data_IF_982117723490
#
_entry.id   IF_982117723490
#
_cell.length_a   1.000
_cell.length_b   1.000
_cell.length_c   1.000
_cell.angle_alpha   90.00
_cell.angle_beta   90.00
_cell.angle_gamma   90.00
#
_symmetry.space_group_name_H-M   'P 1'
#
loop_
_entity.id
_entity.type
_entity.pdbx_description
1 polymer ?
#
# COMPACT_ATOMS: atom_id res chain seq x y z
N UNK A 1 -37.91 59.81 -48.74
CA UNK A 1 -36.12 60.26 -48.47
C UNK A 1 -36.10 59.64 -46.94
N UNK A 2 -35.06 58.56 -47.13
CA UNK A 2 -35.58 57.43 -46.19
C UNK A 2 -33.84 58.02 -45.16
N UNK A 3 -34.11 57.52 -43.91
CA UNK A 3 -33.14 57.89 -42.50
C UNK A 3 -31.75 57.85 -42.82
N UNK A 4 -30.96 58.44 -41.75
CA UNK A 4 -29.75 57.93 -41.74
C UNK A 4 -29.29 57.27 -40.70
N UNK A 5 -28.78 56.06 -41.32
CA UNK A 5 -27.89 55.03 -40.64
C UNK A 5 -27.22 55.33 -39.60
N UNK A 6 -27.02 55.03 -38.55
CA UNK A 6 -26.56 55.03 -37.30
C UNK A 6 -24.86 54.81 -37.45
N UNK A 7 -24.03 55.31 -37.22
CA UNK A 7 -22.67 54.89 -37.54
C UNK A 7 -22.44 53.81 -36.64
N UNK A 8 -21.86 52.77 -36.27
CA UNK A 8 -22.03 51.66 -35.18
C UNK A 8 -21.26 51.65 -34.22
N UNK A 9 -21.71 52.43 -32.84
CA UNK A 9 -20.65 52.49 -31.87
C UNK A 9 -20.40 51.72 -30.92
N UNK A 10 -19.04 52.47 -30.59
CA UNK A 10 -17.64 51.63 -29.60
C UNK A 10 -19.06 50.87 -28.65
N UNK A 11 -20.07 51.03 -28.36
CA UNK A 11 -20.90 50.60 -27.31
C UNK A 11 -21.32 49.17 -28.26
N UNK A 12 -21.33 48.79 -29.06
CA UNK A 12 -21.99 47.41 -29.84
C UNK A 12 -20.52 46.59 -29.75
N UNK A 13 -19.73 47.24 -29.29
CA UNK A 13 -18.46 46.31 -29.64
C UNK A 13 -17.58 45.72 -28.57
N UNK A 14 -18.22 46.64 -27.47
CA UNK A 14 -18.04 45.70 -26.01
C UNK A 14 -18.98 45.06 -25.40
N UNK A 15 -19.90 45.52 -25.82
CA UNK A 15 -21.14 44.37 -25.79
C UNK A 15 -20.71 42.77 -26.47
N UNK A 16 -20.27 42.94 -27.63
CA UNK A 16 -20.06 41.62 -28.71
C UNK A 16 -18.87 40.96 -27.57
N UNK A 17 -17.47 41.58 -27.04
CA UNK A 17 -16.90 40.92 -26.48
C UNK A 17 -17.50 40.20 -25.27
N UNK A 18 -18.24 40.93 -24.19
CA UNK A 18 -18.75 40.96 -23.03
C UNK A 18 -19.22 39.11 -23.46
N UNK A 19 -20.06 38.77 -24.41
CA UNK A 19 -20.81 37.70 -24.83
C UNK A 19 -20.13 36.50 -25.34
N UNK A 20 -18.89 37.15 -25.90
CA UNK A 20 -18.32 36.11 -26.92
C UNK A 20 -17.17 35.82 -25.84
N UNK A 21 -16.76 36.73 -24.54
CA UNK A 21 -15.80 36.38 -23.76
C UNK A 21 -16.28 35.47 -22.66
N UNK A 22 -18.19 35.66 -22.64
CA UNK A 22 -18.62 35.22 -21.26
C UNK A 22 -18.91 33.57 -22.04
N UNK A 23 -19.19 33.38 -23.40
CA UNK A 23 -18.98 32.13 -23.45
C UNK A 23 -17.85 31.08 -23.68
N UNK A 24 -16.51 31.88 -24.15
CA UNK A 24 -15.56 31.18 -24.13
C UNK A 24 -15.04 30.88 -22.33
N UNK A 25 -15.07 31.63 -21.41
CA UNK A 25 -14.93 31.38 -20.51
C UNK A 25 -16.13 29.89 -19.83
N UNK A 26 -16.78 29.82 -19.95
CA UNK A 26 -18.17 28.87 -19.56
C UNK A 26 -17.44 27.38 -20.06
N UNK A 27 -17.18 27.59 -22.17
CA UNK A 27 -16.34 26.43 -22.57
C UNK A 27 -15.13 26.09 -22.32
N UNK A 28 -13.98 26.65 -21.88
CA UNK A 28 -13.30 26.76 -21.70
C UNK A 28 -13.05 25.77 -19.64
N UNK A 29 -13.98 26.55 -19.25
CA UNK A 29 -14.22 25.98 -17.68
C UNK A 29 -14.63 24.62 -17.89
N UNK A 30 -15.92 24.58 -18.57
CA UNK A 30 -16.44 23.05 -19.22
C UNK A 30 -15.22 21.88 -18.99
N UNK A 31 -14.04 22.21 -20.22
CA UNK A 31 -12.99 21.52 -20.94
C UNK A 31 -12.48 21.13 -19.94
N UNK A 32 -12.23 22.16 -18.63
CA UNK A 32 -11.28 22.30 -17.36
C UNK A 32 -12.05 20.92 -16.70
N UNK A 33 -12.83 21.00 -16.14
CA UNK A 33 -13.89 20.73 -15.21
C UNK A 33 -14.01 19.15 -16.09
N UNK A 34 -14.30 18.48 -17.24
CA UNK A 34 -14.19 17.12 -17.78
C UNK A 34 -12.60 16.95 -18.11
N UNK A 35 -11.83 17.44 -18.07
CA UNK A 35 -10.74 17.14 -17.89
C UNK A 35 -9.93 16.35 -16.45
N UNK A 36 -10.25 17.05 -15.45
CA UNK A 36 -10.81 17.24 -14.04
C UNK A 36 -11.43 16.17 -13.49
N UNK A 37 -12.16 15.77 -13.96
CA UNK A 37 -13.42 14.58 -13.85
C UNK A 37 -12.30 13.28 -14.72
N UNK A 38 -12.36 13.45 -15.54
CA UNK A 38 -11.11 12.24 -16.51
C UNK A 38 -10.09 12.11 -15.79
N UNK A 39 -9.61 12.73 -14.85
CA UNK A 39 -8.58 12.68 -14.47
C UNK A 39 -8.86 12.03 -12.50
N UNK A 40 -9.86 12.33 -12.15
CA UNK A 40 -10.56 11.81 -11.08
C UNK A 40 -10.76 10.43 -11.22
N UNK A 41 -11.39 10.22 -12.38
CA UNK A 41 -12.59 9.24 -12.67
C UNK A 41 -11.09 7.97 -12.80
N UNK A 42 -9.83 8.20 -13.37
CA UNK A 42 -8.78 7.36 -13.43
C UNK A 42 -8.23 6.83 -12.50
N UNK A 43 -8.02 7.86 -11.86
CA UNK A 43 -7.04 7.68 -10.32
C UNK A 43 -7.98 7.04 -9.30
N UNK A 44 -9.50 7.41 -9.81
CA UNK A 44 -10.55 6.28 -8.65
C UNK A 44 -10.29 4.87 -9.03
N UNK A 45 -10.33 4.45 -10.60
CA UNK A 45 -9.84 3.06 -11.30
C UNK A 45 -8.99 2.63 -11.01
N UNK A 46 -7.68 2.91 -10.98
CA UNK A 46 -6.33 2.55 -10.14
C UNK A 46 -6.48 2.06 -8.69
N UNK A 47 -7.33 3.16 -8.15
CA UNK A 47 -7.10 2.50 -6.93
C UNK A 47 -8.43 1.23 -6.26
N UNK A 48 -9.52 1.20 -7.21
CA UNK A 48 -10.10 0.01 -7.40
C UNK A 48 -9.54 -1.12 -7.38
N UNK A 49 -8.30 -0.79 -8.38
CA UNK A 49 -8.28 -2.27 -9.18
C UNK A 49 -6.40 -2.63 -8.18
N UNK A 50 -6.12 -1.95 -7.85
CA UNK A 50 -4.91 -2.28 -6.37
C UNK A 50 -5.79 -2.94 -5.43
N UNK A 51 -6.84 -2.27 -4.64
CA UNK A 51 -7.95 -2.62 -3.43
C UNK A 51 -7.95 -3.81 -3.94
N UNK A 52 -8.49 -4.28 -4.71
CA UNK A 52 -9.18 -5.54 -5.72
C UNK A 52 -7.95 -6.25 -5.94
N UNK A 53 -6.66 -6.28 -6.60
CA UNK A 53 -5.64 -7.45 -5.74
C UNK A 53 -5.05 -7.29 -4.96
N UNK A 54 -5.30 -6.28 -3.97
CA UNK A 54 -4.95 -6.72 -2.10
C UNK A 54 -5.90 -7.96 -2.01
N UNK A 55 -7.26 -7.24 -1.90
CA UNK A 55 -8.19 -8.69 -1.42
C UNK A 55 -7.85 -9.78 -1.91
N UNK A 56 -7.91 -9.75 -3.40
CA UNK A 56 -7.01 -11.15 -3.91
C UNK A 56 -6.06 -11.91 -3.24
N UNK A 57 -4.83 -11.46 -2.99
CA UNK A 57 -3.64 -11.53 -2.33
C UNK A 57 -4.39 -12.08 -0.64
N UNK A 58 -4.86 -11.09 -0.13
CA UNK A 58 -5.59 -11.33 1.14
C UNK A 58 -6.02 -12.93 1.20
N UNK A 59 -6.85 -12.86 0.61
CA UNK A 59 -7.96 -14.38 0.23
C UNK A 59 -7.43 -15.47 -0.10
N UNK A 60 -6.13 -15.49 -0.38
CA UNK A 60 -5.16 -16.65 -0.75
C UNK A 60 -4.41 -16.64 0.00
N UNK A 61 -4.01 -15.96 1.05
CA UNK A 61 -2.70 -16.06 2.03
C UNK A 61 -3.92 -16.23 3.18
N UNK A 62 -5.14 -16.50 3.32
CA UNK A 62 -5.62 -16.58 4.48
C UNK A 62 -6.34 -18.48 4.29
N UNK A 63 -6.52 -18.43 2.64
CA UNK A 63 -6.46 -19.73 2.49
C UNK A 63 -5.18 -21.15 2.83
N UNK A 64 -3.95 -20.23 2.45
CA UNK A 64 -2.63 -21.33 2.90
C UNK A 64 -2.31 -20.76 4.44
N UNK A 65 -2.66 -20.06 5.34
CA UNK A 65 -2.62 -20.38 6.63
C UNK A 65 -3.82 -21.10 7.20
N UNK A 66 -4.97 -21.55 6.83
CA UNK A 66 -5.95 -22.26 7.40
C UNK A 66 -5.13 -23.81 6.48
N UNK A 67 -4.61 -24.21 5.69
CA UNK A 67 -4.56 -25.40 5.13
C UNK A 67 -3.04 -25.73 5.80
N UNK A 68 -1.91 -24.80 6.06
CA UNK A 68 -1.07 -25.14 7.52
C UNK A 68 -1.47 -25.23 8.63
N UNK A 69 -2.79 -24.67 9.25
CA UNK A 69 -3.41 -25.79 10.40
C UNK A 69 -4.07 -26.75 10.48
N UNK A 70 -4.45 -26.94 9.11
CA UNK A 70 -5.16 -28.36 9.20
C UNK A 70 -3.88 -29.43 8.99
N UNK A 71 -2.87 -29.31 8.27
CA UNK A 71 -1.61 -30.36 8.47
C UNK A 71 -0.84 -30.37 10.45
N UNK A 72 -1.33 -29.45 10.73
CA UNK A 72 -0.54 -29.49 12.46
C UNK A 72 -1.48 -31.62 12.69
N UNK A 73 -0.53 -32.13 12.98
CA UNK A 73 -0.80 -33.48 13.11
C UNK A 73 -1.28 -33.02 14.84
N UNK A 74 -2.82 -34.12 14.95
CA UNK A 74 -2.94 -34.15 16.10
C UNK A 74 -1.97 -34.38 17.60
N UNK A 75 -2.18 -33.72 18.33
CA UNK A 75 -1.32 -34.05 19.53
C UNK A 75 -1.58 -35.72 19.88
N UNK A 76 -0.43 -36.66 19.47
CA UNK A 76 -0.18 -37.63 19.40
C UNK A 76 -1.01 -37.73 20.99
N UNK A 77 -1.38 -38.91 21.05
CA UNK A 77 -1.77 -39.85 23.04
C UNK A 77 -0.75 -40.10 23.43
N UNK A 78 0.10 -39.17 24.05
CA UNK A 78 1.15 -39.96 24.99
C UNK A 78 1.66 -40.90 25.42
N UNK A 79 2.84 -41.41 24.23
CA UNK A 79 3.15 -42.89 25.14
C UNK A 79 3.41 -42.10 26.35
N UNK A 80 3.82 -43.10 27.46
CA UNK A 80 4.48 -42.69 28.65
C UNK A 80 5.89 -42.97 28.38
N UNK A 81 6.28 -41.78 28.21
CA UNK A 81 8.01 -41.74 27.74
C UNK A 81 8.61 -41.60 28.34
N UNK A 82 9.69 -42.35 28.87
CA UNK A 82 10.93 -42.35 29.71
C UNK A 82 11.22 -40.60 29.47
N UNK A 83 11.14 -39.66 30.43
CA UNK A 83 11.74 -38.73 30.84
C UNK A 83 12.55 -38.03 29.41
N UNK A 84 12.28 -37.10 28.42
CA UNK A 84 13.14 -36.43 28.33
C UNK A 84 13.99 -35.45 28.79
N UNK A 85 14.89 -35.85 27.87
CA UNK A 85 16.41 -35.02 29.05
C UNK A 85 16.01 -33.14 28.89
N UNK A 86 15.64 -32.46 30.09
CA UNK A 86 15.54 -31.09 30.20
C UNK A 86 16.63 -30.38 29.52
N UNK A 87 16.66 -30.54 27.72
CA UNK A 87 17.99 -29.98 27.31
C UNK A 87 17.38 -28.72 26.77
N UNK A 88 16.55 -27.82 27.41
CA UNK A 88 16.22 -26.56 26.96
C UNK A 88 17.36 -25.67 27.02
N UNK A 89 18.18 -25.70 28.23
CA UNK A 89 19.67 -25.22 28.50
C UNK A 89 20.47 -25.06 27.83
N UNK A 90 20.92 -26.06 27.20
CA UNK A 90 21.87 -26.78 26.56
C UNK A 90 22.00 -25.79 24.85
N UNK A 91 20.24 -26.37 24.66
CA UNK A 91 19.94 -25.63 23.33
C UNK A 91 20.49 -24.30 23.47
N UNK A 92 19.82 -23.43 24.50
CA UNK A 92 20.13 -22.12 24.54
C UNK A 92 21.72 -21.87 24.34
N UNK A 93 22.98 -22.47 25.16
CA UNK A 93 24.22 -21.94 25.19
C UNK A 93 24.52 -22.83 23.41
N UNK A 94 24.20 -23.74 23.11
CA UNK A 94 24.66 -24.32 21.40
C UNK A 94 24.19 -22.76 20.56
N UNK A 95 23.16 -22.36 21.20
CA UNK A 95 22.11 -21.17 19.84
C UNK A 95 23.49 -19.94 20.10
N UNK A 96 23.37 -19.42 21.54
CA UNK A 96 24.58 -18.54 21.67
C UNK A 96 26.27 -18.54 21.42
N UNK A 97 26.53 -19.60 21.07
CA UNK A 97 27.88 -19.89 20.37
C UNK A 97 27.86 -19.98 18.60
N UNK A 98 26.96 -20.04 18.30
CA UNK A 98 26.47 -20.12 17.29
C UNK A 98 26.56 -18.56 16.33
N UNK A 99 25.58 -17.96 17.57
CA UNK A 99 25.72 -16.39 17.24
C UNK A 99 27.36 -15.60 17.19
N UNK A 100 27.76 -15.93 18.64
CA UNK A 100 29.13 -15.30 18.84
C UNK A 100 30.15 -15.77 17.29
N UNK A 101 30.17 -17.24 16.65
CA UNK A 101 30.58 -17.73 15.56
C UNK A 101 30.40 -16.91 14.37
N UNK A 102 29.46 -16.55 14.26
CA UNK A 102 28.71 -15.65 12.93
C UNK A 102 29.00 -14.06 13.51
N UNK A 103 28.87 -13.48 14.66
CA UNK A 103 29.27 -12.40 14.22
C UNK A 103 31.26 -12.30 14.25
N UNK A 104 32.04 -13.23 14.57
CA UNK A 104 33.27 -13.18 14.63
C UNK A 104 33.61 -13.24 13.48
N UNK A 105 33.13 -14.13 12.09
CA UNK A 105 32.84 -14.07 11.04
C UNK A 105 33.03 -12.67 10.25
N UNK A 106 31.96 -12.01 10.77
CA UNK A 106 31.73 -10.85 10.41
C UNK A 106 30.22 -10.92 9.95
N UNK A 107 29.60 -11.84 9.28
CA UNK A 107 28.13 -12.27 8.91
C UNK A 107 27.08 -11.68 10.04
N UNK A 108 27.33 -11.34 10.89
CA UNK A 108 26.47 -10.44 11.91
C UNK A 108 27.24 -9.07 12.54
N UNK A 109 26.46 -8.09 12.77
CA UNK A 109 27.02 -6.65 13.15
C UNK A 109 26.59 -6.60 15.09
N UNK A 110 27.68 -6.06 15.64
CA UNK A 110 27.04 -6.17 16.86
C UNK A 110 25.95 -5.58 17.55
N UNK A 111 24.95 -4.92 16.92
CA UNK A 111 23.62 -4.42 16.68
C UNK A 111 22.94 -5.97 16.92
N UNK A 112 22.78 -6.60 15.74
CA UNK A 112 22.12 -7.81 15.84
C UNK A 112 22.64 -8.93 17.09
N UNK A 113 23.23 -9.54 16.94
CA UNK A 113 23.71 -10.01 17.52
C UNK A 113 23.15 -9.62 18.88
N UNK A 114 23.68 -8.57 19.86
CA UNK A 114 22.82 -8.60 20.43
C UNK A 114 21.15 -8.48 21.00
N UNK A 115 20.38 -8.26 19.65
CA UNK A 115 19.26 -8.22 19.49
C UNK A 115 18.90 -9.70 19.56
N UNK A 116 19.00 -10.56 19.08
CA UNK A 116 19.29 -12.10 18.86
C UNK A 116 19.44 -12.90 20.41
N UNK A 117 20.86 -12.49 20.92
CA UNK A 117 20.96 -12.66 22.25
C UNK A 117 19.89 -12.44 23.23
N UNK A 118 19.16 -11.20 22.90
CA UNK A 118 18.56 -10.91 24.17
C UNK A 118 17.08 -11.72 24.26
N UNK A 119 16.68 -11.86 22.99
CA UNK A 119 15.68 -12.34 21.95
C UNK A 119 15.57 -14.11 22.66
N UNK A 120 16.87 -14.72 23.15
CA UNK A 120 16.82 -15.86 23.11
C UNK A 120 16.99 -16.09 24.65
N UNK A 121 17.44 -15.30 25.29
CA UNK A 121 17.51 -15.03 27.11
C UNK A 121 15.78 -14.54 27.58
N UNK A 122 15.28 -13.81 26.84
CA UNK A 122 13.82 -13.17 27.60
C UNK A 122 12.64 -13.89 26.97
N UNK A 123 12.69 -14.51 25.80
CA UNK A 123 11.90 -15.42 24.97
C UNK A 123 11.65 -16.71 25.77
#
# INVERSE_FOLDING_TARGET
MIRRVGRPGLVGLAARTAVVAGTATAVNGAMNNHQQRKAQDQYEQQQYEAAQQQAAMNAAAQQAVAQQMAYAPPPAPAPAAPAAPAGGGEDIVASLQKLSALKDAGALSDAEFEAAKARLLGG
#
